data_IF_910569209978
#
_entry.id   IF_910569209978
#
_cell.length_a   1.000
_cell.length_b   1.000
_cell.length_c   1.000
_cell.angle_alpha   90.00
_cell.angle_beta   90.00
_cell.angle_gamma   90.00
#
_symmetry.space_group_name_H-M   'P 1'
#
loop_
_entity.id
_entity.type
_entity.pdbx_description
1 polymer ?
#
# COMPACT_ATOMS: atom_id res chain seq x y z
N UNK A 1 0.52 -20.02 18.57
CA UNK A 1 1.95 -19.99 18.04
C UNK A 1 2.72 -18.56 18.08
N UNK A 2 3.64 -18.47 18.27
CA UNK A 2 4.74 -17.40 18.47
C UNK A 2 5.57 -17.20 17.07
N UNK A 3 5.17 -15.97 16.67
CA UNK A 3 5.04 -15.68 15.18
C UNK A 3 6.09 -14.07 15.28
N UNK A 4 7.68 -14.35 14.50
CA UNK A 4 8.31 -12.82 14.75
C UNK A 4 7.97 -12.30 13.17
N UNK A 5 7.66 -11.30 13.12
CA UNK A 5 7.18 -10.13 11.82
C UNK A 5 8.84 -9.28 12.09
N UNK A 6 9.28 -9.02 10.57
CA UNK A 6 10.66 -8.46 10.37
C UNK A 6 10.20 -7.48 9.26
N UNK A 7 10.58 -6.11 9.29
CA UNK A 7 10.31 -4.98 8.66
C UNK A 7 11.26 -4.00 9.38
N UNK A 8 12.01 -3.08 8.13
CA UNK A 8 12.82 -2.05 8.73
C UNK A 8 13.07 -1.21 9.67
N UNK A 9 11.75 -0.54 9.87
CA UNK A 9 11.29 0.54 10.63
C UNK A 9 9.71 0.26 10.73
N UNK A 10 9.65 0.89 12.32
CA UNK A 10 8.04 0.76 12.29
C UNK A 10 7.80 2.84 12.35
N UNK A 11 7.85 3.60 11.29
CA UNK A 11 7.61 4.48 11.31
C UNK A 11 6.37 5.33 10.62
N UNK A 12 6.38 4.68 8.94
CA UNK A 12 5.03 5.17 8.13
C UNK A 12 5.12 4.60 7.25
N UNK A 13 3.86 4.22 6.24
CA UNK A 13 3.53 3.33 5.16
C UNK A 13 2.67 2.27 5.49
N UNK A 14 2.51 1.23 4.13
CA UNK A 14 1.79 -0.06 3.81
C UNK A 14 2.44 -0.86 4.50
N UNK A 15 3.79 -0.98 4.61
CA UNK A 15 4.07 -2.07 4.98
C UNK A 15 3.98 -2.40 6.83
N UNK A 16 4.79 -0.94 7.37
CA UNK A 16 4.36 -0.71 8.64
C UNK A 16 3.20 -1.20 9.17
N UNK A 17 2.17 -0.10 8.35
CA UNK A 17 0.56 -0.49 9.32
C UNK A 17 0.26 -1.89 8.99
N UNK A 18 0.52 -3.04 7.39
CA UNK A 18 0.63 -4.46 7.74
C UNK A 18 1.23 -4.95 9.02
N UNK A 19 2.27 -4.51 9.02
CA UNK A 19 2.58 -5.27 10.43
C UNK A 19 1.91 -5.14 11.03
N UNK A 20 1.37 -3.68 11.49
CA UNK A 20 0.74 -3.87 13.07
C UNK A 20 -0.81 -4.50 12.63
N UNK A 21 -1.20 -4.36 11.51
CA UNK A 21 -2.69 -5.00 11.79
C UNK A 21 -2.79 -6.44 12.03
N UNK A 22 -1.31 -7.22 11.33
CA UNK A 22 -1.04 -8.59 11.36
C UNK A 22 -1.10 -8.83 12.99
N UNK A 23 0.15 -7.62 13.32
CA UNK A 23 0.67 -7.75 14.87
C UNK A 23 -0.45 -7.96 15.82
N UNK A 24 -1.57 -6.97 15.50
CA UNK A 24 -2.86 -7.08 16.62
C UNK A 24 -3.81 -8.37 15.90
N UNK A 25 -3.92 -9.10 15.10
CA UNK A 25 -4.69 -10.00 14.58
C UNK A 25 -4.31 -11.13 15.23
N UNK A 26 -2.75 -11.35 15.62
CA UNK A 26 -2.15 -12.42 16.35
C UNK A 26 -2.82 -12.64 17.95
N UNK A 27 -2.27 -10.97 18.52
CA UNK A 27 -2.56 -10.69 19.50
C UNK A 27 -3.88 -10.90 20.07
N UNK A 28 -4.97 -10.69 18.94
CA UNK A 28 -6.26 -10.78 19.19
C UNK A 28 -6.95 -12.55 19.23
N UNK A 29 -6.42 -13.45 18.85
CA UNK A 29 -6.58 -14.81 18.49
C UNK A 29 -5.56 -15.56 19.59
N UNK A 30 -4.77 -14.81 20.50
CA UNK A 30 -4.34 -15.52 21.39
C UNK A 30 -2.58 -15.98 21.50
N UNK A 31 -2.04 -15.29 20.21
CA UNK A 31 -0.76 -16.30 19.59
C UNK A 31 0.34 -15.10 19.88
N UNK A 32 1.35 -15.17 20.47
CA UNK A 32 2.63 -14.31 20.84
C UNK A 32 2.89 -13.37 19.47
N UNK A 33 2.85 -12.28 20.07
CA UNK A 33 3.36 -11.53 18.19
C UNK A 33 4.90 -10.96 18.59
N UNK A 34 5.88 -11.02 17.78
CA UNK A 34 6.93 -10.15 17.96
C UNK A 34 7.01 -9.07 16.88
N UNK A 35 7.39 -8.18 16.88
CA UNK A 35 8.03 -7.53 15.64
C UNK A 35 9.36 -6.78 15.87
N UNK A 36 10.48 -7.51 14.93
CA UNK A 36 11.50 -7.06 14.90
C UNK A 36 11.88 -6.02 13.69
N UNK A 37 12.33 -4.73 14.47
CA UNK A 37 12.89 -3.51 13.35
C UNK A 37 14.22 -2.44 14.34
N UNK A 38 14.11 -1.54 13.17
CA UNK A 38 15.35 -0.42 13.82
C UNK A 38 14.22 0.53 14.85
N UNK A 39 12.90 0.13 15.50
CA UNK A 39 12.44 1.19 16.08
C UNK A 39 11.42 2.10 15.15
N UNK A 40 10.42 3.26 15.41
CA UNK A 40 10.22 4.34 15.35
C UNK A 40 8.46 4.62 15.83
N UNK A 41 8.10 5.79 15.06
CA UNK A 41 7.02 5.98 15.93
C UNK A 41 5.72 5.52 16.31
N UNK A 42 5.53 3.91 15.88
CA UNK A 42 4.40 3.20 15.78
C UNK A 42 4.60 2.32 17.01
N UNK A 43 6.31 1.85 17.10
CA UNK A 43 6.75 1.20 18.45
C UNK A 43 5.45 1.29 19.87
N UNK A 44 5.28 1.94 20.16
CA UNK A 44 4.20 2.28 21.14
C UNK A 44 3.10 1.93 20.94
N UNK A 45 2.56 2.42 20.19
CA UNK A 45 1.35 1.54 19.20
C UNK A 45 1.34 0.07 19.53
N UNK A 46 2.23 -0.41 18.77
CA UNK A 46 2.32 -2.07 18.60
C UNK A 46 2.22 -2.47 20.04
N UNK A 47 3.24 -1.79 20.87
CA UNK A 47 3.57 -2.43 22.07
C UNK A 47 2.01 -2.31 22.94
N UNK A 48 1.13 -0.90 22.65
CA UNK A 48 -0.26 -1.00 23.49
C UNK A 48 -1.32 -1.80 23.19
N UNK A 49 -0.83 -2.73 22.11
CA UNK A 49 -1.85 -3.25 21.45
C UNK A 49 -1.28 -4.84 21.65
N UNK A 50 -0.03 -4.93 22.49
CA UNK A 50 0.11 -6.65 23.26
C UNK A 50 1.31 -6.99 22.21
N UNK A 51 1.89 -6.72 21.48
CA UNK A 51 3.12 -7.00 20.62
C UNK A 51 4.43 -6.59 21.37
N UNK A 52 5.42 -7.53 21.22
CA UNK A 52 6.58 -6.98 21.98
C UNK A 52 7.53 -7.05 20.73
N UNK A 53 8.03 -5.43 21.11
CA UNK A 53 8.94 -5.19 19.86
C UNK A 53 10.11 -5.19 20.15
N UNK A 54 10.95 -5.65 19.17
CA UNK A 54 12.66 -6.15 19.32
C UNK A 54 13.35 -5.36 18.38
N UNK A 55 14.57 -4.31 19.00
CA UNK A 55 15.65 -3.28 18.10
C UNK A 55 16.31 -4.56 17.41
N UNK A 56 16.20 -4.46 15.98
CA UNK A 56 17.23 -5.11 15.34
C UNK A 56 17.19 -3.90 14.11
N UNK A 57 18.68 -3.39 14.29
CA UNK A 57 19.06 -2.44 13.01
C UNK A 57 18.98 -2.96 11.76
N UNK A 58 18.13 -3.98 11.12
CA UNK A 58 18.61 -4.45 9.46
C UNK A 58 18.59 -3.78 8.54
N UNK A 59 18.04 -2.14 8.47
CA UNK A 59 17.82 -1.38 7.54
C UNK A 59 18.87 -1.01 6.44
N UNK A 60 20.07 -1.42 7.20
CA UNK A 60 20.94 -0.45 6.32
C UNK A 60 21.83 -1.95 5.41
N UNK A 61 22.18 -0.99 4.27
CA UNK A 61 22.49 -1.93 3.24
C UNK A 61 24.15 -1.72 3.54
N UNK A 62 24.87 -2.16 4.92
CA UNK A 62 26.25 -2.32 5.03
C UNK A 62 26.66 -3.61 5.71
N UNK A 63 27.99 -4.06 4.76
CA UNK A 63 28.64 -4.95 5.25
C UNK A 63 28.77 -5.18 7.14
N UNK A 64 28.33 -4.47 8.13
CA UNK A 64 28.46 -4.62 9.42
C UNK A 64 26.69 -5.18 9.87
N UNK A 65 25.88 -4.84 8.90
CA UNK A 65 24.44 -5.73 8.93
C UNK A 65 24.95 -7.21 8.67
N UNK A 66 25.88 -7.67 7.86
CA UNK A 66 25.92 -9.09 7.86
C UNK A 66 26.92 -9.23 9.17
N UNK A 67 27.64 -8.72 9.78
CA UNK A 67 27.82 -9.67 11.05
C UNK A 67 26.78 -9.83 12.03
N UNK A 68 25.38 -9.04 12.23
CA UNK A 68 24.82 -9.80 13.00
C UNK A 68 24.15 -10.48 12.39
N UNK A 69 24.05 -11.68 11.71
CA UNK A 69 23.81 -12.91 10.90
C UNK A 69 23.45 -13.86 12.08
N UNK A 70 24.59 -14.23 12.85
CA UNK A 70 25.23 -14.71 13.75
C UNK A 70 24.38 -14.65 15.18
N UNK A 71 24.27 -13.45 15.68
CA UNK A 71 23.70 -12.90 17.08
C UNK A 71 22.16 -13.69 16.73
N UNK A 72 21.54 -13.09 14.98
CA UNK A 72 20.17 -13.33 14.95
C UNK A 72 20.01 -14.65 15.17
N UNK A 73 20.87 -15.34 14.87
CA UNK A 73 20.52 -16.89 14.52
C UNK A 73 20.61 -17.43 16.40
N UNK A 74 21.47 -16.99 17.13
CA UNK A 74 21.23 -17.22 18.29
C UNK A 74 20.24 -16.59 19.11
N UNK A 75 19.59 -15.68 18.50
CA UNK A 75 17.73 -15.28 19.20
C UNK A 75 17.03 -15.61 18.52
N UNK A 76 16.92 -16.06 17.27
CA UNK A 76 16.12 -16.66 17.14
C UNK A 76 15.77 -18.15 17.53
N UNK A 77 17.20 -19.18 17.95
CA UNK A 77 17.20 -20.31 18.58
C UNK A 77 16.90 -19.96 20.08
N UNK A 78 16.57 -18.88 20.78
CA UNK A 78 16.55 -19.00 22.15
C UNK A 78 15.07 -18.53 22.08
N UNK A 79 14.61 -17.71 21.12
CA UNK A 79 13.09 -17.19 21.23
C UNK A 79 11.85 -18.49 20.80
N UNK A 80 12.87 -19.51 19.85
CA UNK A 80 11.86 -20.82 19.31
C UNK A 80 10.67 -20.67 18.81
N UNK A 81 10.51 -19.33 17.88
CA UNK A 81 9.01 -18.58 17.05
C UNK A 81 8.84 -20.14 16.52
N UNK A 82 7.55 -20.37 16.32
CA UNK A 82 6.82 -20.71 15.05
C UNK A 82 6.97 -20.05 13.74
N UNK A 83 6.54 -19.10 13.39
CA UNK A 83 7.17 -18.46 12.36
C UNK A 83 7.97 -17.43 11.97
N UNK A 84 8.87 -17.39 11.18
CA UNK A 84 9.66 -15.73 10.86
C UNK A 84 8.93 -15.30 9.81
N UNK A 85 8.50 -14.20 9.70
CA UNK A 85 7.88 -13.21 8.47
C UNK A 85 8.55 -12.24 7.89
N UNK A 86 9.07 -12.20 6.85
CA UNK A 86 9.84 -11.15 6.57
C UNK A 86 9.22 -10.35 5.45
N UNK A 87 9.26 -8.91 5.23
CA UNK A 87 8.39 -8.26 4.77
C UNK A 87 8.83 -7.49 3.76
N UNK A 88 10.48 -7.03 3.98
CA UNK A 88 11.46 -6.23 3.30
C UNK A 88 12.70 -7.05 2.84
N UNK A 89 13.17 -6.42 2.00
CA UNK A 89 14.34 -7.18 0.86
C UNK A 89 15.92 -7.10 2.17
N UNK A 90 16.22 -6.07 2.73
CA UNK A 90 17.33 -6.06 3.32
C UNK A 90 16.92 -7.08 4.79
N UNK A 91 16.25 -7.09 5.27
CA UNK A 91 15.79 -7.95 6.31
C UNK A 91 15.72 -9.34 6.15
N UNK A 92 15.46 -9.79 5.09
CA UNK A 92 14.85 -10.60 4.37
C UNK A 92 16.36 -11.37 3.96
N UNK A 93 17.39 -10.86 3.21
CA UNK A 93 19.04 -10.88 3.57
C UNK A 93 19.24 -11.54 4.74
N UNK A 94 19.35 -10.83 5.16
CA UNK A 94 20.20 -11.10 7.15
C UNK A 94 19.50 -12.65 7.41
N UNK A 95 18.02 -12.30 7.82
CA UNK A 95 17.11 -13.57 8.02
C UNK A 95 16.98 -15.35 7.11
N UNK A 96 17.27 -14.73 6.24
CA UNK A 96 17.40 -15.93 5.18
C UNK A 96 18.67 -16.48 5.32
N UNK A 97 19.94 -15.52 5.95
CA UNK A 97 21.19 -16.55 6.00
C UNK A 97 21.28 -16.32 7.35
N UNK A 98 20.80 -16.00 8.44
CA UNK A 98 20.57 -16.87 9.74
C UNK A 98 19.95 -18.18 9.93
N UNK A 99 18.37 -18.11 8.92
CA UNK A 99 17.83 -19.30 9.17
C UNK A 99 18.62 -20.43 8.58
N UNK A 100 19.01 -20.42 7.49
CA UNK A 100 19.65 -21.18 6.66
C UNK A 100 20.99 -21.66 7.13
N UNK A 101 20.83 -21.38 8.41
CA UNK A 101 22.42 -22.19 9.51
C UNK A 101 21.88 -22.43 10.60
N UNK A 102 20.39 -22.55 11.00
CA UNK A 102 19.80 -23.32 12.00
C UNK A 102 19.58 -24.71 11.73
N UNK A 103 19.37 -25.64 12.65
CA UNK A 103 19.10 -26.82 12.47
C UNK A 103 17.65 -27.16 11.55
N UNK A 104 17.81 -27.81 10.12
CA UNK A 104 16.86 -27.48 9.61
C UNK A 104 15.54 -28.86 10.37
N UNK A 105 15.57 -29.23 11.29
CA UNK A 105 14.86 -30.34 11.95
C UNK A 105 13.75 -29.03 13.03
N UNK A 106 14.68 -28.30 13.17
CA UNK A 106 13.73 -27.41 14.55
C UNK A 106 13.69 -26.00 14.28
N UNK A 107 14.34 -25.28 13.11
CA UNK A 107 13.70 -23.95 12.53
C UNK A 107 12.77 -23.46 12.38
N UNK A 108 12.47 -22.28 12.88
CA UNK A 108 11.08 -21.79 12.63
C UNK A 108 10.34 -22.09 10.81
N UNK A 109 9.60 -21.81 10.66
CA UNK A 109 8.71 -21.37 9.15
C UNK A 109 9.15 -20.39 8.73
N UNK A 110 9.50 -20.30 7.29
CA UNK A 110 10.01 -18.81 7.26
C UNK A 110 9.36 -18.46 5.93
N UNK A 111 8.24 -17.43 6.27
CA UNK A 111 7.55 -16.58 4.84
C UNK A 111 8.19 -15.19 4.41
N UNK A 112 7.81 -14.87 3.74
CA UNK A 112 7.86 -13.41 2.82
C UNK A 112 6.58 -12.90 2.32
N UNK A 113 6.42 -11.77 1.95
CA UNK A 113 5.78 -10.86 1.41
C UNK A 113 5.91 -10.33 0.73
N UNK A 114 5.78 -10.20 -0.77
CA UNK A 114 5.84 -9.13 -1.60
C UNK A 114 5.43 -7.67 -1.39
N UNK A 115 5.76 -7.19 -0.85
CA UNK A 115 4.75 -5.81 -0.68
C UNK A 115 4.93 -4.80 -1.84
N UNK A 116 5.90 -4.76 -2.72
CA UNK A 116 6.12 -3.98 -3.85
C UNK A 116 6.61 -4.41 -5.08
N UNK A 117 6.54 -4.04 -5.90
CA UNK A 117 6.96 -4.54 -7.92
C UNK A 117 8.49 -3.62 -7.75
N UNK A 118 9.16 -4.12 -7.10
CA UNK A 118 10.70 -3.86 -7.30
C UNK A 118 11.22 -3.66 -8.37
N UNK A 119 12.57 -3.02 -8.68
CA UNK A 119 13.18 -3.54 -10.32
C UNK A 119 13.90 -5.28 -10.10
N UNK A 120 13.52 -5.18 -11.08
CA UNK A 120 14.01 -6.82 -10.99
C UNK A 120 15.43 -6.99 -10.72
N UNK A 121 16.75 -7.87 -10.09
CA UNK A 121 17.81 -7.73 -9.38
C UNK A 121 17.88 -9.24 -8.76
N UNK A 122 18.92 -9.62 -8.69
CA UNK A 122 19.48 -10.71 -7.80
C UNK A 122 19.01 -10.22 -6.04
N UNK A 123 19.55 -8.86 -5.88
CA UNK A 123 18.79 -8.68 -4.54
C UNK A 123 17.57 -8.49 -3.77
N UNK A 124 16.73 -7.97 -4.72
CA UNK A 124 15.19 -8.16 -5.20
C UNK A 124 14.56 -9.53 -4.94
N UNK A 125 15.11 -10.37 -5.63
CA UNK A 125 14.60 -11.99 -5.62
C UNK A 125 14.68 -12.71 -4.13
N UNK A 126 15.80 -12.04 -3.33
CA UNK A 126 15.12 -12.33 -1.59
C UNK A 126 14.16 -12.80 -1.21
N UNK A 127 13.29 -11.81 -2.12
CA UNK A 127 11.86 -12.24 -1.65
C UNK A 127 10.45 -12.97 -2.09
N UNK A 128 11.04 -14.10 -2.66
CA UNK A 128 11.22 -15.53 -3.23
C UNK A 128 11.90 -16.03 -2.46
N UNK A 129 12.16 -16.15 -1.82
CA UNK A 129 13.51 -17.94 -0.55
C UNK A 129 12.49 -17.81 0.44
N UNK A 130 11.04 -17.37 0.77
CA UNK A 130 10.33 -17.93 2.04
C UNK A 130 10.06 -19.78 1.33
N UNK A 131 9.86 -20.38 2.48
CA UNK A 131 9.02 -21.66 2.24
C UNK A 131 7.78 -21.89 1.49
N UNK A 132 7.37 -20.45 2.11
CA UNK A 132 5.91 -19.62 1.97
C UNK A 132 6.32 -17.85 1.11
N UNK A 133 5.45 -17.63 -0.20
CA UNK A 133 4.97 -16.07 -0.20
C UNK A 133 4.00 -15.79 -0.24
N UNK A 134 4.18 -14.71 0.20
CA UNK A 134 2.89 -14.18 0.59
C UNK A 134 2.96 -13.16 -0.78
N UNK A 135 2.16 -13.21 -1.73
CA UNK A 135 1.50 -12.03 -3.18
C UNK A 135 0.43 -11.56 -2.32
N UNK A 136 0.36 -9.89 -2.53
CA UNK A 136 -0.78 -8.89 -2.10
C UNK A 136 -1.84 -8.72 -3.40
N UNK A 137 -1.50 -9.42 -4.22
CA UNK A 137 -2.24 -9.37 -5.50
C UNK A 137 -2.19 -10.10 -6.89
N UNK A 138 -2.54 -10.86 -7.75
CA UNK A 138 -2.36 -11.29 -8.75
C UNK A 138 -1.01 -10.84 -9.42
N UNK A 139 -1.27 -9.66 -9.98
CA UNK A 139 -0.11 -8.95 -10.50
C UNK A 139 1.31 -9.39 -9.46
N UNK A 140 1.18 -9.23 -8.28
CA UNK A 140 2.42 -9.56 -7.77
C UNK A 140 2.88 -11.26 -7.53
N UNK A 141 2.18 -11.95 -7.36
CA UNK A 141 2.06 -13.22 -7.93
C UNK A 141 2.77 -13.55 -8.99
N UNK A 142 2.18 -12.85 -10.38
CA UNK A 142 2.68 -13.17 -11.53
C UNK A 142 4.32 -12.38 -11.46
N UNK A 143 4.31 -11.47 -10.69
CA UNK A 143 5.77 -10.88 -10.94
C UNK A 143 6.49 -11.94 -9.95
N UNK A 144 6.36 -12.42 -8.82
CA UNK A 144 6.96 -13.81 -8.82
C UNK A 144 7.57 -14.92 -8.73
N UNK A 145 6.33 -15.43 -10.02
CA UNK A 145 6.76 -16.42 -11.17
C UNK A 145 7.80 -16.15 -11.98
N UNK A 146 7.57 -14.89 -13.08
CA UNK A 146 8.22 -14.35 -13.58
C UNK A 146 9.65 -13.61 -13.73
N UNK A 147 9.65 -13.18 -12.16
CA UNK A 147 11.08 -12.55 -11.96
C UNK A 147 11.74 -12.72 -10.85
N UNK A 148 10.91 -13.80 -10.25
CA UNK A 148 11.84 -14.45 -8.91
C UNK A 148 12.15 -15.85 -8.99
N UNK A 149 11.45 -16.45 -9.87
CA UNK A 149 11.23 -17.71 -10.26
C UNK A 149 10.81 -18.23 -8.97
N UNK A 150 9.35 -18.35 -8.71
CA UNK A 150 8.88 -18.88 -7.25
C UNK A 150 8.23 -20.10 -8.13
N UNK A 151 8.41 -21.18 -7.24
CA UNK A 151 6.74 -21.86 -7.87
C UNK A 151 5.66 -21.47 -7.42
N UNK A 152 4.45 -21.63 -8.61
CA UNK A 152 3.42 -20.98 -7.84
C UNK A 152 2.21 -21.90 -6.89
N UNK A 153 3.05 -23.26 -6.69
CA UNK A 153 2.62 -23.97 -5.42
C UNK A 153 2.99 -23.35 -3.89
N UNK A 154 4.03 -22.88 -3.86
CA UNK A 154 5.02 -21.91 -2.95
C UNK A 154 4.32 -20.63 -2.86
N UNK A 155 3.39 -19.85 -3.61
CA UNK A 155 2.41 -18.57 -3.46
C UNK A 155 1.72 -18.43 -2.89
N UNK A 156 0.93 -18.06 -2.37
CA UNK A 156 -0.28 -17.36 -1.35
C UNK A 156 -0.69 -15.87 -1.94
N UNK A 157 -1.87 -15.68 -2.73
CA UNK A 157 -2.17 -14.29 -2.78
C UNK A 157 -2.93 -14.12 -1.73
N UNK A 158 -2.80 -13.06 -1.44
CA UNK A 158 -3.81 -12.55 0.04
C UNK A 158 -3.70 -11.15 0.31
N UNK A 159 -4.96 -10.75 -1.08
CA UNK A 159 -4.90 -9.02 -0.87
C UNK A 159 -5.41 -8.15 0.07
N UNK A 160 -4.30 -7.28 0.27
CA UNK A 160 -4.81 -6.22 1.65
C UNK A 160 -5.98 -5.75 1.50
N UNK A 161 -6.43 -5.13 2.84
CA UNK A 161 -7.38 -4.71 2.80
C UNK A 161 -7.41 -3.21 3.81
N UNK A 162 -9.07 -2.97 3.11
CA UNK A 162 -9.31 -1.93 4.82
C UNK A 162 -10.47 -2.30 5.53
N UNK A 163 -10.18 -1.54 6.72
CA UNK A 163 -11.56 -1.78 7.60
C UNK A 163 -13.13 -0.91 6.79
N UNK A 164 -14.12 -1.43 6.93
CA UNK A 164 -15.22 -0.80 6.95
C UNK A 164 -15.64 0.07 8.20
N UNK A 165 -14.48 0.13 9.35
CA UNK A 165 -15.25 1.23 10.34
C UNK A 165 -14.21 2.33 10.47
N UNK A 166 -13.15 2.34 9.64
CA UNK A 166 -12.06 3.58 9.25
C UNK A 166 -12.71 4.39 7.98
N UNK A 167 -12.45 3.31 7.03
CA UNK A 167 -13.08 3.90 5.41
C UNK A 167 -15.40 3.34 5.27
N UNK A 168 -16.26 3.54 6.63
CA UNK A 168 -17.00 3.45 5.64
C UNK A 168 -18.06 3.98 5.00
N UNK A 169 -19.05 2.92 4.43
CA UNK A 169 -19.63 3.51 3.26
C UNK A 169 -20.60 5.25 3.43
N UNK A 170 -20.53 6.28 2.90
CA UNK A 170 -21.22 7.14 2.71
C UNK A 170 -20.80 8.13 4.00
N UNK A 171 -19.86 8.04 4.05
CA UNK A 171 -19.02 8.81 5.15
C UNK A 171 -19.45 10.39 5.22
N UNK A 172 -19.69 11.38 6.20
CA UNK A 172 -19.78 12.69 6.18
C UNK A 172 -18.75 13.19 6.70
N UNK A 173 -17.84 13.93 6.47
CA UNK A 173 -16.68 14.60 7.53
C UNK A 173 -17.63 16.01 7.84
N UNK A 174 -16.98 16.10 9.44
CA UNK A 174 -18.11 16.84 10.45
C UNK A 174 -17.68 18.31 10.30
N UNK A 175 -19.12 19.11 10.67
CA UNK A 175 -19.04 20.13 10.37
C UNK A 175 -17.54 21.39 10.44
N UNK A 176 -17.01 20.93 11.49
CA UNK A 176 -15.84 21.50 12.03
C UNK A 176 -14.44 21.11 10.92
N UNK A 177 -14.74 20.18 10.35
CA UNK A 177 -13.65 19.48 9.24
C UNK A 177 -13.87 20.32 8.39
N UNK A 178 -14.85 20.63 7.56
CA UNK A 178 -15.22 20.90 6.43
C UNK A 178 -15.15 22.84 6.48
N UNK A 179 -15.70 23.34 7.96
CA UNK A 179 -15.46 24.89 8.04
C UNK A 179 -13.92 25.13 8.11
N UNK A 180 -13.08 24.52 8.57
CA UNK A 180 -11.49 24.40 8.43
C UNK A 180 -11.17 24.35 7.36
N UNK A 181 -11.41 23.18 6.45
CA UNK A 181 -11.18 23.13 4.78
C UNK A 181 -12.03 23.77 3.65
N UNK A 182 -12.76 24.49 4.31
CA UNK A 182 -13.05 25.99 3.11
C UNK A 182 -12.33 26.97 3.51
N UNK A 183 -11.83 27.20 5.18
CA UNK A 183 -10.73 28.11 5.42
C UNK A 183 -9.54 28.36 4.48
N UNK A 184 -8.82 27.02 4.52
CA UNK A 184 -7.51 26.75 4.00
C UNK A 184 -7.62 26.60 2.74
N UNK A 185 -8.44 26.37 2.23
CA UNK A 185 -9.03 26.32 0.48
C UNK A 185 -9.86 26.77 0.10
N UNK A 186 -9.85 28.34 -0.11
CA UNK A 186 -11.20 29.33 -0.52
C UNK A 186 -11.67 28.70 -1.82
N UNK A 187 -10.80 28.90 -2.83
CA UNK A 187 -10.97 28.34 -4.14
C UNK A 187 -10.94 26.90 -4.62
N UNK A 188 -11.14 26.36 -3.56
CA UNK A 188 -11.90 24.76 -4.10
C UNK A 188 -13.55 25.17 -4.04
N UNK A 189 -14.54 26.33 -2.98
CA UNK A 189 -15.39 26.40 -2.92
C UNK A 189 -16.47 26.64 -4.12
N UNK A 190 -17.19 25.43 -3.97
CA UNK A 190 -18.26 25.36 -5.26
C UNK A 190 -17.89 24.32 -6.30
N UNK A 191 -16.78 23.98 -6.09
CA UNK A 191 -15.97 23.09 -7.23
C UNK A 191 -15.99 21.68 -6.99
N UNK A 192 -16.66 21.07 -7.91
CA UNK A 192 -16.59 19.66 -8.00
C UNK A 192 -14.68 19.30 -7.70
N UNK A 193 -14.30 18.87 -6.33
CA UNK A 193 -13.56 18.14 -6.72
C UNK A 193 -12.60 16.82 -7.06
N UNK A 194 -11.29 16.80 -7.74
CA UNK A 194 -10.67 15.33 -8.17
C UNK A 194 -9.65 15.25 -7.35
N UNK A 195 -9.04 14.34 -6.93
CA UNK A 195 -8.07 14.54 -5.48
C UNK A 195 -7.20 12.45 -6.66
N UNK A 196 -6.07 13.31 -6.78
CA UNK A 196 -5.13 12.75 -6.60
C UNK A 196 -4.20 12.22 -5.96
N UNK A 197 -4.23 11.55 -5.27
CA UNK A 197 -3.70 11.06 -3.57
C UNK A 197 -2.30 10.30 -3.88
N UNK A 198 -0.89 11.10 -3.20
CA UNK A 198 0.12 10.27 -3.55
C UNK A 198 1.55 10.76 -3.23
N UNK A 199 2.93 10.32 -2.56
CA UNK A 199 3.83 10.97 -2.63
C UNK A 199 4.15 11.85 -4.29
N UNK A 200 4.55 12.83 -4.19
CA UNK A 200 5.07 13.82 -5.37
C UNK A 200 6.38 13.53 -5.70
N UNK A 201 6.32 12.54 -6.68
CA UNK A 201 7.30 11.73 -7.88
C UNK A 201 6.20 11.27 -8.69
N UNK A 202 7.21 11.29 -9.88
CA UNK A 202 6.90 10.89 -11.44
C UNK A 202 6.45 9.72 -11.36
N UNK A 203 6.57 8.75 -10.55
CA UNK A 203 5.58 7.29 -10.22
C UNK A 203 4.08 7.79 -10.46
N UNK A 204 3.28 8.70 -9.19
CA UNK A 204 2.50 8.47 -9.50
C UNK A 204 1.36 9.71 -10.37
N UNK A 205 1.89 9.50 -11.38
CA UNK A 205 1.71 10.57 -12.49
C UNK A 205 0.33 11.99 -12.29
N UNK A 206 1.85 12.40 -11.72
CA UNK A 206 0.67 13.78 -11.34
C UNK A 206 0.36 14.73 -13.17
N UNK A 207 0.96 14.83 -13.61
CA UNK A 207 1.06 15.39 -15.41
C UNK A 207 -0.23 14.84 -16.37
N UNK A 208 -0.84 13.44 -15.56
CA UNK A 208 -2.31 13.13 -16.07
C UNK A 208 -3.36 13.99 -15.40
N UNK A 209 -3.75 14.26 -14.47
CA UNK A 209 -4.13 15.60 -13.53
C UNK A 209 -4.45 16.57 -14.26
N UNK A 210 -2.89 16.99 -14.37
CA UNK A 210 -2.60 18.37 -15.56
C UNK A 210 -3.45 18.61 -16.66
N UNK A 211 -3.05 17.20 -17.45
CA UNK A 211 -3.76 17.26 -18.72
C UNK A 211 -5.06 17.18 -18.59
N UNK A 212 -5.49 16.25 -17.88
CA UNK A 212 -7.31 15.92 -17.91
C UNK A 212 -7.91 17.77 -17.26
N UNK A 213 -7.33 18.02 -16.03
CA UNK A 213 -8.28 19.45 -15.65
C UNK A 213 -8.16 20.78 -16.68
N UNK A 214 -6.64 20.41 -17.91
CA UNK A 214 -6.90 21.50 -19.18
C UNK A 214 -8.42 20.80 -20.54
N UNK A 215 -8.22 19.40 -20.23
CA UNK A 215 -9.43 19.05 -21.16
C UNK A 215 -10.62 19.37 -20.71
N UNK A 216 -11.01 19.35 -19.06
CA UNK A 216 -12.30 19.35 -19.21
C UNK A 216 -12.42 20.86 -19.15
N UNK A 217 -11.85 21.92 -19.18
CA UNK A 217 -11.62 23.52 -18.88
C UNK A 217 -12.11 23.96 -20.57
N UNK A 218 -10.78 22.79 -21.51
CA UNK A 218 -11.43 23.27 -22.81
C UNK A 218 -13.08 23.06 -23.08
N UNK A 219 -13.04 21.94 -22.93
CA UNK A 219 -14.87 21.39 -23.18
C UNK A 219 -15.85 22.49 -22.39
N UNK A 220 -15.25 23.12 -21.81
CA UNK A 220 -16.13 24.13 -21.09
C UNK A 220 -16.96 23.92 -19.47
N UNK A 221 -15.81 22.27 -19.29
CA UNK A 221 -16.49 21.82 -18.02
C UNK A 221 -15.59 22.67 -16.86
N UNK A 222 -16.27 23.85 -16.53
CA UNK A 222 -14.83 24.85 -15.55
C UNK A 222 -15.29 25.41 -13.73
N UNK A 223 -16.37 24.32 -13.42
CA UNK A 223 -17.00 23.90 -11.94
C UNK A 223 -15.93 22.56 -11.34
N UNK A 224 -14.89 22.60 -11.94
CA UNK A 224 -14.02 21.13 -11.27
C UNK A 224 -12.74 21.80 -11.19
N UNK A 225 -11.79 21.19 -10.09
CA UNK A 225 -10.74 21.38 -9.42
C UNK A 225 -10.23 20.22 -9.15
N UNK A 226 -8.72 20.13 -9.20
CA UNK A 226 -7.71 18.90 -8.98
C UNK A 226 -7.38 19.21 -7.88
N UNK A 227 -6.88 18.17 -7.08
CA UNK A 227 -6.08 18.50 -5.73
C UNK A 227 -5.02 17.50 -5.92
N UNK A 228 -3.80 17.82 -5.48
CA UNK A 228 -3.10 16.81 -5.20
C UNK A 228 -2.44 16.41 -3.82
N UNK A 229 -2.41 15.64 -3.38
CA UNK A 229 -2.54 15.48 -2.39
C UNK A 229 -1.56 14.52 -1.46
N UNK A 230 -0.28 14.84 -1.17
CA UNK A 230 1.14 14.08 -0.77
C UNK A 230 2.14 15.75 -0.59
N UNK A 231 3.23 14.72 0.36
CA UNK A 231 4.52 15.27 0.62
C UNK A 231 5.49 15.36 -0.47
N UNK A 232 5.76 16.39 -0.02
CA UNK A 232 7.27 16.88 -0.75
C UNK A 232 8.12 16.03 -0.60
N UNK A 233 9.37 14.63 -1.09
CA UNK A 233 10.32 14.64 -0.57
C UNK A 233 11.44 15.20 -1.02
N UNK A 234 12.67 16.04 -0.42
CA UNK A 234 13.82 16.59 -1.17
C UNK A 234 14.30 15.59 -1.83
N UNK A 235 14.15 14.43 -2.16
CA UNK A 235 14.69 13.67 -3.52
C UNK A 235 14.27 13.96 -4.61
N UNK A 236 12.85 14.61 -4.67
CA UNK A 236 11.79 14.98 -5.57
C UNK A 236 12.06 16.10 -5.87
N UNK A 237 12.59 17.40 -5.59
CA UNK A 237 12.39 18.63 -5.52
C UNK A 237 12.46 19.03 -7.12
N UNK A 238 13.22 18.70 -7.80
CA UNK A 238 13.18 18.81 -9.23
C UNK A 238 11.70 18.76 -10.04
N UNK A 239 11.26 17.55 -9.59
CA UNK A 239 9.72 17.13 -10.25
C UNK A 239 8.74 17.53 -10.09
N UNK A 240 8.84 18.24 -8.64
CA UNK A 240 7.82 19.51 -8.19
C UNK A 240 7.98 20.79 -8.69
N UNK A 241 9.26 20.76 -8.97
CA UNK A 241 9.01 22.33 -9.61
C UNK A 241 8.80 22.36 -11.63
N UNK A 242 9.06 21.14 -11.95
CA UNK A 242 8.71 20.80 -13.39
C UNK A 242 6.92 20.68 -12.87
N UNK A 243 6.59 20.39 -12.26
CA UNK A 243 4.89 20.21 -12.13
C UNK A 243 4.07 21.11 -11.68
N UNK A 244 4.81 22.48 -11.01
CA UNK A 244 4.39 23.56 -11.30
C UNK A 244 4.14 24.61 -12.38
N UNK A 245 5.97 24.22 -12.67
CA UNK A 245 5.63 24.83 -14.32
C UNK A 245 4.96 24.78 -15.36
N UNK A 246 4.52 23.24 -15.64
CA UNK A 246 3.48 22.53 -16.37
C UNK A 246 1.92 23.11 -15.71
N UNK A 247 1.11 23.36 -14.93
CA UNK A 247 0.63 24.14 -14.19
C UNK A 247 0.70 25.40 -14.43
N UNK A 248 1.19 25.88 -14.40
CA UNK A 248 1.52 27.86 -14.85
C UNK A 248 1.39 27.62 -16.27
N UNK A 249 2.19 27.24 -17.14
CA UNK A 249 2.00 27.08 -18.89
C UNK A 249 0.77 26.65 -19.79
N UNK A 250 0.13 25.81 -18.08
CA UNK A 250 -1.20 25.39 -18.87
C UNK A 250 -2.56 26.18 -18.26
N UNK A 251 -2.09 27.27 -17.32
CA UNK A 251 -2.78 28.41 -17.14
C UNK A 251 -4.25 27.84 -15.91
N UNK A 252 -3.56 26.94 -14.99
CA UNK A 252 -4.16 26.08 -14.64
C UNK A 252 -3.61 26.35 -13.04
N UNK A 253 -3.66 27.97 -12.43
CA UNK A 253 -2.88 27.88 -11.18
C UNK A 253 -3.95 27.86 -10.33
N UNK A 254 -5.41 28.14 -10.95
CA UNK A 254 -6.52 28.46 -9.71
C UNK A 254 -7.46 27.24 -9.73
N UNK A 255 -6.68 26.12 -11.01
CA UNK A 255 -7.91 24.95 -10.20
C UNK A 255 -7.29 23.80 -10.47
N UNK A 256 -5.54 24.05 -9.92
CA UNK A 256 -5.18 22.37 -9.13
C UNK A 256 -4.54 23.14 -8.18
N UNK A 257 -4.82 22.51 -6.55
CA UNK A 257 -3.94 23.02 -5.58
C UNK A 257 -3.12 21.80 -4.62
N UNK A 258 -1.76 21.97 -4.45
CA UNK A 258 -1.55 21.53 -3.32
C UNK A 258 -1.84 21.42 -2.04
N UNK A 259 -2.19 20.14 -1.63
CA UNK A 259 -2.41 20.28 0.06
C UNK A 259 -1.49 19.22 0.79
N UNK A 260 -0.35 19.59 0.37
CA UNK A 260 0.69 19.20 1.29
C UNK A 260 0.28 17.41 1.26
N UNK A 261 1.29 17.15 2.83
CA UNK A 261 0.89 16.32 3.26
C UNK A 261 -0.50 16.12 4.50
N UNK A 262 -1.33 14.60 4.44
CA UNK A 262 -2.91 15.24 5.14
C UNK A 262 -2.76 13.05 5.35
N UNK A 263 -3.30 13.22 6.82
CA UNK A 263 -3.79 12.21 7.58
C UNK A 263 -5.02 12.19 7.82
N UNK A 264 -5.97 12.80 6.80
CA UNK A 264 -7.31 12.77 7.31
C UNK A 264 -7.90 12.78 5.58
N UNK A 265 -7.28 11.30 5.66
CA UNK A 265 -7.99 10.91 3.47
C UNK A 265 -9.06 9.90 3.53
N UNK A 266 -9.16 9.88 5.06
CA UNK A 266 -11.14 9.83 4.24
C UNK A 266 -11.82 10.42 4.67
N UNK A 267 -12.22 12.03 4.97
CA UNK A 267 -12.31 13.28 4.50
C UNK A 267 -12.16 13.72 3.57
N UNK A 268 -11.25 14.08 2.66
CA UNK A 268 -10.71 13.86 1.74
C UNK A 268 -11.45 13.04 0.51
N UNK A 269 -11.59 11.90 0.47
CA UNK A 269 -11.54 11.17 0.18
C UNK A 269 -13.60 11.64 -0.28
N UNK A 270 -14.08 11.25 0.95
CA UNK A 270 -15.72 11.85 1.25
C UNK A 270 -16.19 13.12 0.19
N UNK A 271 -14.85 14.58 0.32
CA UNK A 271 -15.48 15.63 -0.31
C UNK A 271 -15.19 15.59 -1.84
N UNK A 272 -14.62 14.33 -2.42
CA UNK A 272 -13.99 14.14 -3.72
C UNK A 272 -15.09 13.96 -4.42
N UNK A 273 -16.02 14.45 -5.72
CA UNK A 273 -16.59 13.97 -6.69
C UNK A 273 -16.11 12.74 -7.32
N UNK A 274 -14.47 12.45 -7.70
CA UNK A 274 -13.34 11.56 -8.09
C UNK A 274 -12.28 11.33 -7.43
N UNK A 275 -11.64 10.31 -7.72
CA UNK A 275 -10.48 10.08 -7.39
C UNK A 275 -9.36 9.43 -8.81
N UNK A 276 -8.40 9.98 -8.63
CA UNK A 276 -7.25 9.40 -9.60
C UNK A 276 -6.34 8.52 -9.34
N UNK A 277 -6.67 7.01 -9.74
CA UNK A 277 -5.07 6.39 -9.33
C UNK A 277 -4.03 6.18 -10.77
N UNK A 278 -3.61 7.02 -10.91
CA UNK A 278 -2.69 7.16 -12.75
C UNK A 278 -1.75 6.93 -12.16
N UNK A 279 -0.79 5.96 -11.72
CA UNK A 279 0.34 5.57 -11.48
C UNK A 279 1.22 5.10 -12.78
N UNK A 280 1.90 5.59 -13.22
CA UNK A 280 2.97 5.61 -14.33
C UNK A 280 3.65 3.84 -14.15
N UNK A 281 3.77 3.37 -13.07
CA UNK A 281 4.16 1.87 -13.05
C UNK A 281 2.95 1.12 -12.33
N UNK A 282 3.21 -0.25 -12.51
CA UNK A 282 2.19 -0.80 -11.73
C UNK A 282 2.69 -0.87 -10.27
N UNK A 283 1.50 -0.67 -9.64
CA UNK A 283 1.65 -0.90 -8.03
C UNK A 283 1.15 -2.43 -7.83
N UNK A 284 1.99 -3.10 -6.39
CA UNK A 284 1.47 -4.14 -6.34
C UNK A 284 -0.10 -4.58 -5.75
N UNK A 285 -0.74 -3.51 -4.87
CA UNK A 285 -1.85 -3.56 -4.78
C UNK A 285 -2.32 -2.22 -5.00
N UNK A 286 -2.91 -0.69 -4.37
CA UNK A 286 -3.38 0.57 -4.74
C UNK A 286 -4.60 0.61 -3.90
N UNK A 287 -3.72 0.72 -2.82
CA UNK A 287 -4.59 1.46 -1.39
C UNK A 287 -5.65 2.66 -2.04
N UNK A 288 -4.57 3.86 -2.88
CA UNK A 288 -5.22 4.83 -3.28
C UNK A 288 -6.52 5.11 -4.08
N UNK A 289 -6.67 3.67 -4.84
CA UNK A 289 -8.01 3.14 -5.26
C UNK A 289 -8.74 2.79 -4.49
N UNK A 290 -8.41 1.92 -3.65
CA UNK A 290 -9.25 1.26 -2.74
C UNK A 290 -10.65 1.85 -2.05
N UNK A 291 -9.99 2.93 -0.81
CA UNK A 291 -9.87 3.62 0.57
C UNK A 291 -11.28 4.16 -0.68
N UNK A 292 -11.12 5.05 -1.57
CA UNK A 292 -12.45 6.18 -1.86
C UNK A 292 -13.50 5.23 -2.10
N UNK A 293 -13.03 4.01 -2.67
CA UNK A 293 -14.34 2.86 -3.29
C UNK A 293 -15.09 2.58 -1.91
N UNK A 294 -14.51 2.30 -1.03
CA UNK A 294 -14.88 1.93 0.21
C UNK A 294 -15.52 2.73 0.84
N UNK A 295 -15.49 4.19 0.75
CA UNK A 295 -16.35 5.51 1.15
C UNK A 295 -17.76 5.42 0.02
N UNK A 296 -17.46 5.02 -1.08
CA UNK A 296 -18.22 5.16 -2.23
C UNK A 296 -18.28 6.78 -3.45
N UNK A 297 -17.07 6.60 -2.93
CA UNK A 297 -16.35 7.90 -3.90
C UNK A 297 -15.90 7.18 -5.28
N UNK A 298 -16.07 7.49 -6.32
CA UNK A 298 -15.86 6.58 -7.45
C UNK A 298 -14.25 7.01 -8.14
N UNK A 299 -13.63 6.14 -7.98
CA UNK A 299 -12.08 5.94 -8.55
C UNK A 299 -12.06 5.66 -10.03
N UNK A 300 -11.21 6.70 -10.89
CA UNK A 300 -10.38 6.32 -12.05
C UNK A 300 -8.88 6.15 -12.29
N UNK A 301 -8.73 4.76 -13.02
CA UNK A 301 -7.41 4.94 -12.29
C UNK A 301 -6.65 3.88 -13.51
N UNK A 302 -5.48 3.60 -14.09
CA UNK A 302 -5.06 2.86 -15.03
C UNK A 302 -5.12 1.88 -14.99
N UNK A 303 -5.41 0.15 -15.81
CA UNK A 303 -5.76 -1.21 -15.57
C UNK A 303 -4.68 -1.27 -15.42
N UNK A 304 -4.11 -1.32 -14.49
CA UNK A 304 -2.29 -1.20 -14.17
C UNK A 304 -2.02 -1.63 -12.69
N UNK A 305 -1.96 -3.50 -12.93
CA UNK A 305 -1.15 -3.45 -11.03
C UNK A 305 -2.51 -3.86 -10.33
N UNK A 306 -2.34 -3.72 -8.94
CA UNK A 306 -3.41 -3.88 -8.39
C UNK A 306 -4.75 -3.15 -8.45
N UNK A 307 -4.13 -2.05 -8.98
CA UNK A 307 -4.92 -1.11 -8.67
C UNK A 307 -5.82 -1.46 -10.06
N UNK A 308 -6.28 -1.94 -11.08
CA UNK A 308 -6.74 -2.69 -12.25
C UNK A 308 -7.52 -3.66 -11.51
N UNK A 309 -6.69 -4.26 -10.66
CA UNK A 309 -7.58 -5.40 -9.83
C UNK A 309 -8.79 -5.33 -9.09
N UNK A 310 -8.49 -4.11 -8.24
CA UNK A 310 -9.40 -3.42 -7.62
C UNK A 310 -10.85 -2.42 -8.18
N UNK A 311 -10.50 -1.91 -9.60
CA UNK A 311 -11.22 -1.15 -10.09
C UNK A 311 -11.89 -2.13 -10.92
N UNK A 312 -11.60 -3.33 -11.65
CA UNK A 312 -11.95 -4.77 -12.25
C UNK A 312 -12.93 -5.36 -10.84
N UNK A 313 -12.97 -4.85 -9.69
CA UNK A 313 -13.91 -6.05 -8.97
C UNK A 313 -14.78 -5.48 -8.16
N UNK A 314 -14.68 -3.82 -8.07
CA UNK A 314 -15.40 -2.75 -7.68
C UNK A 314 -15.80 -2.01 -8.10
N UNK A 315 -15.63 -1.29 -9.46
CA UNK A 315 -16.02 -0.33 -10.13
C UNK A 315 -15.06 -0.25 -11.40
N UNK A 316 -15.76 -0.99 -12.31
CA UNK A 316 -15.07 -1.57 -13.91
C UNK A 316 -15.06 0.00 -14.64
N UNK A 317 -16.13 0.92 -14.50
CA UNK A 317 -16.66 2.03 -14.96
C UNK A 317 -15.46 3.24 -15.32
N UNK A 318 -14.58 2.89 -14.03
CA UNK A 318 -13.10 3.75 -13.54
C UNK A 318 -12.08 3.01 -14.33
N UNK A 319 -12.07 2.00 -14.89
CA UNK A 319 -10.56 1.47 -15.43
C UNK A 319 -10.48 2.00 -17.31
N UNK A 320 -9.54 2.34 -17.15
CA UNK A 320 -8.63 3.55 -18.30
C UNK A 320 -7.50 2.26 -18.57
N UNK A 321 -7.47 2.10 -20.34
CA UNK A 321 -5.99 1.49 -20.29
C UNK A 321 -5.26 2.66 -19.62
N UNK A 322 -3.76 1.59 -20.04
CA UNK A 322 -2.87 2.11 -19.39
C UNK A 322 -2.19 3.04 -19.92
N UNK A 323 -1.83 4.57 -19.48
CA UNK A 323 -0.96 5.63 -20.16
C UNK A 323 -1.94 5.90 -21.07
N UNK A 324 -3.12 5.70 -21.39
CA UNK A 324 -4.11 6.14 -22.30
C UNK A 324 -4.84 7.49 -21.86
N UNK A 325 -4.50 8.90 -22.06
CA UNK A 325 -4.80 10.31 -21.98
C UNK A 325 -6.30 9.96 -22.46
N UNK A 326 -6.16 10.20 -23.26
CA UNK A 326 -7.75 10.59 -23.83
C UNK A 326 -8.73 9.58 -23.15
N UNK A 327 -8.52 8.07 -22.96
CA UNK A 327 -9.33 7.39 -22.32
C UNK A 327 -9.76 7.90 -20.97
N UNK A 328 -8.55 8.75 -20.21
CA UNK A 328 -8.76 8.74 -18.70
C UNK A 328 -9.65 10.38 -19.22
N UNK A 329 -9.47 10.93 -20.10
CA UNK A 329 -10.52 12.32 -19.57
C UNK A 329 -11.79 12.35 -20.22
N UNK A 330 -11.89 10.96 -21.37
CA UNK A 330 -13.30 10.48 -21.91
C UNK A 330 -13.37 9.99 -19.98
N UNK A 331 -13.27 9.11 -20.04
CA UNK A 331 -13.93 8.57 -18.99
C UNK A 331 -14.43 9.48 -17.88
N UNK A 332 -13.40 10.44 -17.46
CA UNK A 332 -13.54 11.41 -16.33
C UNK A 332 -14.84 12.24 -16.72
N UNK A 333 -14.64 12.62 -18.03
CA UNK A 333 -15.64 13.41 -18.76
C UNK A 333 -17.14 12.65 -18.28
N UNK A 334 -17.38 11.65 -19.11
CA UNK A 334 -18.71 11.12 -18.60
C UNK A 334 -19.27 10.87 -17.54
N UNK A 335 -18.19 10.35 -16.17
CA UNK A 335 -18.46 10.30 -14.97
C UNK A 335 -19.01 11.59 -14.30
N UNK A 336 -18.32 12.81 -14.40
CA UNK A 336 -18.71 13.96 -14.65
C UNK A 336 -20.41 14.56 -15.20
N UNK A 337 -20.70 14.42 -15.91
CA UNK A 337 -21.72 14.35 -16.18
C UNK A 337 -22.80 13.81 -16.85
N UNK A 338 -22.97 12.02 -16.58
CA UNK A 338 -24.03 11.27 -16.13
C UNK A 338 -23.83 10.79 -14.93
N UNK A 339 -24.91 9.98 -14.86
CA UNK A 339 -24.96 9.49 -13.19
C UNK A 339 -23.87 8.47 -13.08
N UNK A 340 -23.10 8.71 -12.33
CA UNK A 340 -21.97 7.41 -11.86
C UNK A 340 -22.56 5.92 -11.68
N UNK A 341 -22.22 4.97 -12.62
CA UNK A 341 -22.49 3.33 -12.33
C UNK A 341 -22.16 3.17 -10.78
N UNK A 342 -22.83 2.24 -10.42
CA UNK A 342 -22.89 1.77 -8.98
C UNK A 342 -21.74 1.69 -8.45
N UNK A 343 -20.97 1.47 -7.50
CA UNK A 343 -19.76 0.54 -7.25
C UNK A 343 -20.11 -0.38 -5.68
N UNK A 344 -19.75 -1.47 -6.64
CA UNK A 344 -19.75 -2.48 -5.77
C UNK A 344 -19.57 -2.69 -4.50
N UNK A 345 -19.95 -3.23 -3.24
CA UNK A 345 -19.73 -3.82 -2.10
C UNK A 345 -18.45 -4.52 -2.13
N UNK A 346 -17.38 -3.85 -0.94
CA UNK A 346 -16.26 -4.39 -0.69
C UNK A 346 -16.24 -5.39 -0.06
N UNK A 347 -16.36 -6.77 -0.43
CA UNK A 347 -16.64 -7.91 0.25
C UNK A 347 -15.19 -8.85 0.18
N UNK A 348 -14.20 -8.12 -0.92
CA UNK A 348 -12.60 -9.03 -0.65
C UNK A 348 -12.02 -8.48 -0.14
N UNK A 349 -11.38 -7.39 -0.47
CA UNK A 349 -10.82 -6.29 -0.26
C UNK A 349 -10.91 -6.03 1.64
N UNK A 350 -11.28 -6.75 2.19
CA UNK A 350 -11.00 -6.41 3.76
C UNK A 350 -10.35 -6.94 4.67
N UNK A 351 -10.02 -5.97 5.58
CA UNK A 351 -8.55 -6.31 6.26
C UNK A 351 -9.01 -7.57 7.49
N UNK A 352 -10.32 -7.79 7.33
CA UNK A 352 -10.76 -9.30 8.48
C UNK A 352 -10.29 -10.38 7.55
N UNK A 353 -10.10 -10.57 6.00
CA UNK A 353 -9.59 -11.56 5.23
C UNK A 353 -8.28 -11.54 5.13
N UNK A 354 -7.80 -10.42 5.12
CA UNK A 354 -6.44 -10.18 4.90
C UNK A 354 -5.52 -10.99 6.57
N UNK A 355 -6.28 -10.59 7.64
CA UNK A 355 -5.65 -11.22 8.74
C UNK A 355 -6.35 -12.88 8.68
N UNK A 356 -7.03 -12.85 8.55
CA UNK A 356 -7.43 -14.18 8.83
C UNK A 356 -6.91 -15.16 7.60
N UNK A 357 -6.82 -14.70 6.59
CA UNK A 357 -6.31 -15.81 5.68
C UNK A 357 -4.62 -15.66 5.84
N UNK A 358 -3.98 -14.74 6.59
CA UNK A 358 -2.74 -14.35 7.00
C UNK A 358 -2.42 -15.68 8.30
N UNK A 359 -2.99 -15.41 8.94
CA UNK A 359 -3.03 -16.67 10.19
C UNK A 359 -3.22 -17.63 9.40
N UNK A 360 -4.56 -18.15 8.78
CA UNK A 360 -4.82 -19.76 8.44
C UNK A 360 -3.38 -19.89 8.02
N UNK A 361 -2.34 -19.29 6.94
CA UNK A 361 -1.58 -19.68 6.23
C UNK A 361 -0.09 -19.69 7.02
N UNK A 362 -0.10 -19.18 7.92
CA UNK A 362 0.98 -19.70 9.43
C UNK A 362 0.14 -20.92 9.96
N UNK A 363 -0.73 -21.27 10.07
CA UNK A 363 -1.47 -22.39 10.91
C UNK A 363 -0.95 -23.87 9.63
N UNK A 364 -1.42 -23.40 8.61
CA UNK A 364 -1.32 -24.86 7.64
C UNK A 364 0.20 -24.76 7.51
N UNK A 365 1.34 -23.84 7.32
CA UNK A 365 2.47 -24.09 6.93
C UNK A 365 3.07 -24.29 8.53
N UNK A 366 2.79 -24.70 10.04
CA UNK A 366 3.24 -25.37 10.73
C UNK A 366 3.11 -26.34 10.74
N UNK A 367 1.79 -27.15 10.97
CA UNK A 367 1.27 -27.79 10.81
C UNK A 367 1.90 -29.33 9.51
N UNK A 368 2.64 -28.45 8.34
CA UNK A 368 2.58 -29.62 7.37
C UNK A 368 4.26 -29.59 7.94
N UNK A 369 4.46 -28.96 8.68
CA UNK A 369 6.19 -28.89 9.53
C UNK A 369 6.45 -30.08 10.52
N UNK A 370 4.99 -30.46 11.11
CA UNK A 370 4.76 -31.73 12.17
C UNK A 370 4.31 -32.76 11.57
N UNK A 371 4.20 -32.99 10.06
CA UNK A 371 3.61 -34.25 9.40
C UNK A 371 4.88 -34.75 8.95
N UNK A 372 6.13 -33.89 8.30
CA UNK A 372 7.55 -34.43 7.94
C UNK A 372 8.27 -35.15 8.98
N UNK A 373 8.34 -36.55 8.78
CA UNK A 373 9.49 -36.93 9.93
C UNK A 373 11.24 -36.73 9.48
#
# INVERSE_FOLDING_TARGET
MTVVQFVPNLNSGGVERGTLEIAQALVDAGHRSHVASNGGRLVETLESQGSTHHHWPLHRKSPATLLRVRALRHWLESLQPDIVHVRSRMPAWIVWLAWRGMNPATRPRLITTLHGLHSVSWYSKIMGRGELVIAVSQTAKQYLIDHCNVPQESIRVIYRGTDPAEFPRDYQPSDTWLAKWRADFPQLQGKRIIALPGRLSRLKGHHHLVTLIRHLKNQGITDVAGIIVGGIDSQHDSYVSELKASIHEAGLNDEIVFTDHRTDMREIYAISTLVLAVSNKAESFGRTALEPLCIGTPTVGFDLGGVGEILATLFPAGRVPNQDSQALCDTVAELLTAPAPPIAPNTEFLLSNMCEHTLQTYAELVSEGATQP
#
